data_IF_368568696537
#
_entry.id   IF_368568696537
#
_cell.length_a   1.000
_cell.length_b   1.000
_cell.length_c   1.000
_cell.angle_alpha   90.00
_cell.angle_beta   90.00
_cell.angle_gamma   90.00
#
_symmetry.space_group_name_H-M   'P 1'
#
loop_
_entity.id
_entity.type
_entity.pdbx_description
1 polymer ?
#
# COMPACT_ATOMS: atom_id res chain seq x y z
N UNK A 1 1.81 -3.45 40.28
CA UNK A 1 2.53 -3.90 38.69
C UNK A 1 2.67 -2.52 38.57
N UNK A 2 3.56 -2.45 38.61
CA UNK A 2 4.34 -0.95 38.18
C UNK A 2 4.81 -0.92 36.51
N UNK A 3 4.29 -1.00 36.15
CA UNK A 3 4.14 -0.98 34.34
C UNK A 3 5.51 -0.42 33.59
N UNK A 4 6.68 -1.15 34.32
CA UNK A 4 8.37 -0.78 33.66
C UNK A 4 7.97 -0.47 32.24
N UNK A 5 8.13 0.47 31.38
CA UNK A 5 8.31 1.36 30.25
C UNK A 5 9.78 0.57 29.80
N UNK A 6 9.92 -0.24 29.38
CA UNK A 6 10.92 -0.96 29.17
C UNK A 6 11.87 -0.12 28.07
N UNK A 7 13.00 0.00 28.59
CA UNK A 7 13.93 0.96 27.42
C UNK A 7 13.94 1.18 26.45
N UNK A 8 13.93 2.07 25.55
CA UNK A 8 13.98 2.47 23.92
C UNK A 8 14.92 0.79 23.48
N UNK A 9 13.25 -0.29 22.98
CA UNK A 9 13.92 -1.10 21.87
C UNK A 9 14.45 -0.51 20.74
N UNK A 10 15.39 -1.06 20.34
CA UNK A 10 15.67 -1.28 18.91
C UNK A 10 14.76 -2.23 18.50
N UNK A 11 13.89 -2.89 18.56
CA UNK A 11 13.15 -4.29 17.87
C UNK A 11 11.96 -3.48 17.27
N UNK A 12 11.02 -2.60 18.32
CA UNK A 12 10.46 -1.65 18.32
C UNK A 12 10.25 -0.26 16.94
N UNK A 13 11.48 0.61 17.52
CA UNK A 13 12.29 1.01 16.20
C UNK A 13 12.01 0.45 14.49
N UNK A 14 12.76 -0.70 14.36
CA UNK A 14 12.52 -1.64 13.53
C UNK A 14 11.40 -1.80 13.38
N UNK A 15 10.52 -2.34 13.91
CA UNK A 15 9.07 -2.42 13.73
C UNK A 15 7.66 -1.60 13.17
N UNK A 16 8.22 -0.02 13.75
CA UNK A 16 7.73 0.68 13.64
C UNK A 16 8.04 1.38 12.04
N UNK A 17 9.40 1.56 11.26
CA UNK A 17 10.08 2.01 10.55
C UNK A 17 9.30 0.98 9.40
N UNK A 18 9.09 -0.21 9.05
CA UNK A 18 8.76 -1.18 8.69
C UNK A 18 7.08 -0.90 8.29
N UNK A 19 6.43 -0.43 9.39
CA UNK A 19 4.93 -0.03 9.04
C UNK A 19 4.51 1.06 8.40
N UNK A 20 5.61 1.83 8.64
CA UNK A 20 5.92 3.27 8.03
C UNK A 20 6.12 3.19 6.38
N UNK A 21 7.02 2.29 6.37
CA UNK A 21 7.18 2.08 5.21
C UNK A 21 6.10 1.33 4.08
N UNK A 22 5.72 0.45 5.22
CA UNK A 22 4.46 -0.68 4.24
C UNK A 22 3.77 0.94 3.98
N UNK A 23 3.11 1.51 4.53
CA UNK A 23 1.79 2.45 4.58
C UNK A 23 2.27 3.57 3.37
N UNK A 24 3.41 4.00 3.61
CA UNK A 24 3.68 4.68 2.45
C UNK A 24 3.86 4.41 1.32
N UNK A 25 4.20 2.84 0.94
CA UNK A 25 4.28 2.20 -0.09
C UNK A 25 2.71 2.11 -0.39
N UNK A 26 1.58 2.16 0.20
CA UNK A 26 0.28 1.08 0.10
C UNK A 26 -0.37 3.23 -0.01
N UNK A 27 0.13 4.11 -0.06
CA UNK A 27 -0.43 5.26 -0.21
C UNK A 27 -0.14 5.82 -1.36
N UNK A 28 1.62 5.06 -1.98
CA UNK A 28 1.81 5.13 -3.23
C UNK A 28 1.05 5.04 -4.32
N UNK A 29 0.90 3.57 -4.19
CA UNK A 29 -0.11 3.05 -5.23
C UNK A 29 -1.23 3.46 -5.48
N UNK A 30 -1.76 3.95 -4.13
CA UNK A 30 -3.38 4.79 -4.19
C UNK A 30 -3.24 5.88 -5.08
N UNK A 31 -2.17 6.29 -4.69
CA UNK A 31 -2.07 7.81 -5.62
C UNK A 31 -1.39 7.62 -6.91
N UNK A 32 -0.69 6.47 -7.00
CA UNK A 32 -0.56 5.98 -8.69
C UNK A 32 -1.65 5.19 -9.29
N UNK A 33 -2.24 4.92 -9.19
CA UNK A 33 -3.77 4.62 -9.70
C UNK A 33 -4.75 5.90 -9.75
N UNK A 34 -5.39 6.61 -8.92
CA UNK A 34 -5.67 7.83 -9.13
C UNK A 34 -4.80 8.73 -9.94
N UNK A 35 -3.92 8.96 -9.92
CA UNK A 35 -2.95 9.80 -11.25
C UNK A 35 -3.36 9.05 -12.92
N UNK A 36 -2.97 7.74 -13.07
CA UNK A 36 -3.16 6.61 -13.70
C UNK A 36 -4.55 7.12 -14.58
N UNK A 37 -4.56 7.36 -15.73
CA UNK A 37 -6.31 7.54 -16.34
C UNK A 37 -6.92 6.27 -17.13
N UNK A 38 -7.37 5.46 -15.60
CA UNK A 38 -8.33 4.92 -16.07
C UNK A 38 -9.76 5.10 -16.59
N UNK A 39 -10.19 4.78 -17.68
CA UNK A 39 -11.18 5.02 -18.06
C UNK A 39 -12.42 4.37 -17.59
N UNK A 40 -13.17 5.16 -16.89
CA UNK A 40 -14.85 4.63 -16.32
C UNK A 40 -14.37 3.55 -15.22
N UNK A 41 -14.88 2.72 -14.55
CA UNK A 41 -14.82 1.44 -13.46
C UNK A 41 -13.98 1.49 -13.33
N UNK A 42 -13.00 1.08 -14.29
CA UNK A 42 -11.46 0.20 -13.36
C UNK A 42 -10.74 1.00 -12.63
N UNK A 43 -10.72 2.62 -12.69
CA UNK A 43 -10.33 3.09 -11.25
C UNK A 43 -10.67 3.10 -10.30
N UNK A 44 -12.74 3.02 -10.39
CA UNK A 44 -12.96 2.53 -8.79
C UNK A 44 -12.33 0.99 -8.49
N UNK A 45 -12.15 -0.34 -9.31
CA UNK A 45 -12.28 -1.41 -9.19
C UNK A 45 -10.23 -1.59 -8.47
N UNK A 46 -9.44 -0.74 -9.55
CA UNK A 46 -8.55 -0.62 -8.71
C UNK A 46 -8.06 -0.16 -7.05
N UNK A 47 -9.02 0.94 -6.95
CA UNK A 47 -8.94 1.54 -6.03
C UNK A 47 -9.49 0.12 -4.78
N UNK A 48 -10.45 -0.18 -5.00
CA UNK A 48 -11.09 -1.36 -3.97
C UNK A 48 -10.37 -2.17 -3.61
N UNK A 49 -9.48 -2.59 -5.26
CA UNK A 49 -8.31 -4.08 -4.77
C UNK A 49 -7.64 -3.89 -3.99
N UNK A 50 -7.24 -2.33 -4.29
CA UNK A 50 -5.76 -1.46 -3.09
C UNK A 50 -6.55 -1.48 -1.57
N UNK A 51 -7.67 -1.36 -1.54
CA UNK A 51 -8.13 -1.21 0.26
C UNK A 51 -8.55 -2.56 0.90
N UNK A 52 -8.91 -3.43 -0.21
CA UNK A 52 -9.40 -4.41 0.47
C UNK A 52 -8.24 -5.60 0.86
N UNK A 53 -7.27 -5.42 -0.48
CA UNK A 53 -6.04 -6.34 -0.58
C UNK A 53 -4.83 -5.45 -0.69
N UNK A 54 -3.75 -4.89 0.59
CA UNK A 54 -3.08 -3.91 0.64
C UNK A 54 -2.06 -4.56 0.09
N UNK A 55 -1.64 -5.95 0.32
CA UNK A 55 -0.24 -6.58 0.37
C UNK A 55 -0.55 -7.02 -1.47
N UNK A 56 -1.72 -7.77 -1.85
CA UNK A 56 -1.81 -8.44 -2.69
C UNK A 56 -1.89 -7.33 -3.87
N UNK A 57 -2.65 -6.64 -3.69
CA UNK A 57 -3.42 -5.54 -4.59
C UNK A 57 -1.97 -4.82 -5.45
N UNK A 58 -1.33 -4.26 -5.09
CA UNK A 58 0.15 -3.62 -5.67
C UNK A 58 0.47 -4.74 -6.22
N UNK A 59 0.78 -6.05 -5.89
CA UNK A 59 1.31 -7.10 -6.71
C UNK A 59 0.28 -7.23 -8.25
N UNK A 60 -1.16 -7.15 -7.85
CA UNK A 60 -2.00 -7.61 -8.88
C UNK A 60 -2.01 -6.62 -10.04
N UNK A 61 -2.23 -5.36 -9.43
CA UNK A 61 -1.70 -3.64 -10.05
C UNK A 61 -0.17 -4.03 -11.07
N UNK A 62 0.29 -4.62 -10.72
CA UNK A 62 1.51 -4.58 -11.35
C UNK A 62 1.60 -5.57 -12.46
N UNK A 63 0.79 -6.93 -12.49
CA UNK A 63 0.94 -7.94 -13.01
C UNK A 63 -0.08 -7.47 -14.56
N UNK A 64 -1.70 -6.98 -14.28
CA UNK A 64 -2.69 -6.71 -14.61
C UNK A 64 -2.76 -5.23 -14.92
N UNK A 65 -2.95 -4.49 -14.11
CA UNK A 65 -3.27 -2.93 -13.97
C UNK A 65 -2.17 -2.24 -15.35
N UNK A 66 -0.99 -2.78 -15.39
CA UNK A 66 -0.18 -1.80 -16.26
C UNK A 66 -0.44 -2.40 -17.82
N UNK A 67 -1.04 -3.59 -18.00
CA UNK A 67 -0.82 -4.24 -19.20
C UNK A 67 -2.04 -2.94 -20.07
N UNK A 68 -2.88 -2.06 -19.94
CA UNK A 68 -4.28 -1.37 -20.48
C UNK A 68 -4.06 -1.13 -20.89
N UNK A 69 -2.43 0.12 -20.91
CA UNK A 69 -2.16 1.45 -21.67
C UNK A 69 -0.77 1.50 -22.43
N UNK A 70 -0.92 0.00 -23.29
CA UNK A 70 -0.23 -0.13 -24.60
C UNK A 70 -1.08 -0.75 -25.73
N UNK A 71 -1.92 -0.24 -25.83
CA UNK A 71 -2.49 0.06 -27.23
C UNK A 71 -2.82 1.47 -27.96
#
# INVERSE_FOLDING_TARGET
MEFQLDSFSFGLMIWQIILFVTLFFWLFCVIDVLRNSFNGNDKLVWVLVLLFVPILGPLLYFFIGKKKNYD
#
